data_IF_276746757367
#
_entry.id   IF_276746757367
#
_cell.length_a   1.000
_cell.length_b   1.000
_cell.length_c   1.000
_cell.angle_alpha   90.00
_cell.angle_beta   90.00
_cell.angle_gamma   90.00
#
_symmetry.space_group_name_H-M   'P 1'
#
loop_
_entity.id
_entity.type
_entity.pdbx_description
1 polymer ?
#
# COMPACT_ATOMS: atom_id res chain seq x y z
N UNK A 1 7.92 25.85 -8.73
CA UNK A 1 8.20 25.01 -7.25
C UNK A 1 7.02 24.07 -7.13
N UNK A 2 6.05 24.42 -6.73
CA UNK A 2 5.06 23.75 -6.00
C UNK A 2 4.25 22.95 -7.76
N UNK A 3 3.82 23.75 -8.41
CA UNK A 3 3.78 23.38 -10.03
C UNK A 3 4.62 22.42 -10.74
N UNK A 4 5.93 22.87 -10.64
CA UNK A 4 6.73 21.94 -11.31
C UNK A 4 7.04 20.65 -10.63
N UNK A 5 7.07 20.16 -9.09
CA UNK A 5 6.86 19.39 -8.28
C UNK A 5 5.29 18.32 -8.08
N UNK A 6 4.30 18.97 -8.93
CA UNK A 6 3.16 18.17 -8.77
C UNK A 6 2.25 18.24 -7.22
N UNK A 7 3.15 19.14 -6.62
CA UNK A 7 2.08 19.12 -4.66
C UNK A 7 1.54 20.01 -4.56
N UNK A 8 0.10 20.02 -5.42
CA UNK A 8 -0.94 20.76 -5.28
C UNK A 8 -1.85 20.07 -4.26
N UNK A 9 -2.15 18.97 -4.14
CA UNK A 9 -2.93 18.21 -2.90
C UNK A 9 -1.57 18.30 -1.35
N UNK A 10 -0.63 18.25 -1.65
CA UNK A 10 0.24 17.96 -0.91
C UNK A 10 0.83 19.25 0.04
N UNK A 11 0.44 20.53 -0.58
CA UNK A 11 1.42 21.73 0.03
C UNK A 11 0.43 23.02 -0.24
N UNK A 12 0.84 23.67 0.74
CA UNK A 12 0.28 24.92 1.63
C UNK A 12 0.78 25.88 0.86
N UNK A 13 0.44 27.26 0.11
CA UNK A 13 1.47 28.41 -0.20
C UNK A 13 1.80 29.25 0.95
N UNK A 14 2.07 29.49 1.22
CA UNK A 14 2.43 30.71 2.61
C UNK A 14 3.00 31.82 2.14
N UNK A 15 2.12 32.84 2.31
CA UNK A 15 2.97 33.98 1.25
C UNK A 15 2.40 35.00 1.69
N UNK A 16 3.48 36.67 1.74
CA UNK A 16 2.94 37.68 2.48
C UNK A 16 2.03 38.55 1.35
N UNK A 17 2.21 37.79 0.17
CA UNK A 17 1.20 38.39 -0.93
C UNK A 17 0.40 37.82 -1.44
N UNK A 18 -0.69 37.46 -0.36
CA UNK A 18 -1.75 36.70 0.19
C UNK A 18 -3.25 38.09 -0.70
N UNK A 19 -2.95 39.58 -0.64
CA UNK A 19 -3.61 39.80 -1.29
C UNK A 19 -3.52 40.14 -2.55
N UNK A 20 -2.69 39.68 -3.50
CA UNK A 20 -2.88 40.06 -4.76
C UNK A 20 -3.88 39.00 -5.15
N UNK A 21 -4.65 38.98 -5.81
CA UNK A 21 -5.54 38.50 -6.73
C UNK A 21 -4.97 37.46 -7.71
N UNK A 22 -4.08 37.75 -8.53
CA UNK A 22 -3.84 36.88 -9.19
C UNK A 22 -2.90 36.42 -8.88
N UNK A 23 -2.31 36.35 -7.34
CA UNK A 23 -1.72 35.00 -6.74
C UNK A 23 -2.88 33.83 -6.08
N UNK A 24 -4.19 34.73 -5.47
CA UNK A 24 -4.95 33.74 -5.64
C UNK A 24 -5.77 32.89 -6.68
N UNK A 25 -6.26 33.97 -7.80
CA UNK A 25 -6.09 33.42 -8.59
C UNK A 25 -5.97 32.22 -9.19
N UNK A 26 -4.55 32.01 -9.23
CA UNK A 26 -3.54 31.08 -9.84
C UNK A 26 -3.47 29.95 -8.41
N UNK A 27 -3.41 30.03 -7.08
CA UNK A 27 -3.71 29.08 -6.38
C UNK A 27 -5.16 28.30 -6.63
N UNK A 28 -6.21 29.03 -6.91
CA UNK A 28 -7.18 28.50 -6.70
C UNK A 28 -7.29 27.34 -8.30
N UNK A 29 -6.84 28.13 -9.24
CA UNK A 29 -6.62 27.30 -10.71
C UNK A 29 -5.99 25.91 -10.18
N UNK A 30 -4.81 26.08 -9.53
CA UNK A 30 -4.43 24.89 -9.61
C UNK A 30 -4.23 23.89 -8.49
N UNK A 31 -5.44 24.59 -7.70
CA UNK A 31 -6.19 23.64 -6.46
C UNK A 31 -4.99 23.30 -5.14
N UNK A 32 -3.93 24.42 -5.29
CA UNK A 32 -3.08 24.58 -3.86
C UNK A 32 -4.05 25.68 -3.08
N UNK A 33 -3.87 25.13 -2.22
CA UNK A 33 -4.19 26.03 -0.83
C UNK A 33 -3.23 27.20 -0.16
N UNK A 34 -3.91 28.39 -0.17
CA UNK A 34 -2.98 29.64 0.44
C UNK A 34 -3.27 30.18 1.82
N UNK A 35 -2.29 30.24 2.72
CA UNK A 35 -2.27 31.35 3.46
C UNK A 35 -1.54 32.32 3.89
N UNK A 36 -1.89 33.53 4.85
CA UNK A 36 -1.11 34.56 4.70
C UNK A 36 0.00 34.18 5.97
N UNK A 37 1.22 34.73 5.58
CA UNK A 37 2.75 34.55 5.76
C UNK A 37 2.17 35.11 7.12
N UNK A 38 1.20 36.24 7.77
CA UNK A 38 1.62 36.88 8.89
C UNK A 38 0.05 35.88 9.81
N UNK A 39 -0.56 35.09 9.14
CA UNK A 39 -0.77 34.19 10.35
C UNK A 39 -0.47 33.16 11.04
N UNK A 40 0.93 32.60 10.14
CA UNK A 40 1.51 31.70 10.55
C UNK A 40 1.81 31.08 11.80
N UNK A 41 2.15 32.28 13.29
CA UNK A 41 1.77 31.87 14.40
C UNK A 41 0.98 31.69 15.12
N UNK A 42 -0.48 32.32 14.24
CA UNK A 42 -1.86 31.59 15.39
C UNK A 42 -2.09 29.92 14.30
N UNK A 43 -1.57 29.53 13.66
CA UNK A 43 -1.52 28.15 13.22
C UNK A 43 -1.31 27.00 14.17
N UNK A 44 -2.27 26.36 14.37
CA UNK A 44 -1.41 24.85 15.04
C UNK A 44 -1.08 23.97 14.48
N UNK A 45 0.47 24.16 13.98
CA UNK A 45 1.26 23.17 13.12
C UNK A 45 0.98 21.75 14.46
N UNK A 46 0.69 20.61 13.95
CA UNK A 46 0.65 19.20 13.98
C UNK A 46 1.61 18.06 13.60
N UNK A 47 2.51 18.04 14.41
CA UNK A 47 3.12 16.81 13.57
C UNK A 47 1.70 15.32 14.07
N UNK A 48 2.02 15.10 12.46
CA UNK A 48 1.44 14.02 12.69
C UNK A 48 2.51 12.83 12.82
N UNK A 49 2.34 11.78 13.64
CA UNK A 49 2.47 10.67 14.18
C UNK A 49 3.34 9.89 12.98
N UNK A 50 4.57 10.05 13.33
CA UNK A 50 5.35 9.52 11.68
C UNK A 50 4.69 8.06 11.45
N UNK A 51 4.26 7.57 10.43
CA UNK A 51 3.04 6.59 10.37
C UNK A 51 4.42 5.22 10.31
N UNK A 52 4.36 4.98 11.20
CA UNK A 52 4.69 3.26 11.50
C UNK A 52 4.26 2.27 10.37
N UNK A 53 5.35 2.33 9.46
CA UNK A 53 4.60 1.46 8.35
C UNK A 53 4.69 0.54 8.43
N UNK A 54 3.79 -0.32 8.49
CA UNK A 54 3.12 -1.93 9.10
C UNK A 54 4.37 -2.98 8.11
N UNK A 55 4.88 -3.44 8.71
CA UNK A 55 6.16 -4.72 8.72
C UNK A 55 5.09 -5.63 8.90
N UNK A 56 4.33 -6.03 8.03
CA UNK A 56 3.47 -7.00 8.50
C UNK A 56 3.61 -8.03 7.19
N UNK A 57 2.85 -9.14 7.13
CA UNK A 57 2.53 -10.07 5.61
C UNK A 57 1.05 -9.34 4.82
N UNK A 58 1.33 -9.57 4.24
CA UNK A 58 -0.14 -8.87 3.02
C UNK A 58 -0.77 -10.58 2.23
N UNK A 59 -2.12 -10.85 2.58
CA UNK A 59 -2.34 -12.03 2.07
C UNK A 59 -3.77 -10.87 0.68
N UNK A 60 -3.75 -11.41 -0.59
CA UNK A 60 -5.14 -10.82 -1.30
C UNK A 60 -5.68 -12.16 -1.90
N UNK A 61 -6.80 -12.35 -2.35
CA UNK A 61 -7.60 -13.57 -2.11
C UNK A 61 -9.28 -13.00 -2.21
N UNK A 62 -9.77 -13.38 -3.41
CA UNK A 62 -11.37 -12.81 -3.55
C UNK A 62 -12.47 -13.93 -2.77
N UNK A 63 -11.76 -15.29 -2.04
CA UNK A 63 -12.28 -16.12 -1.36
C UNK A 63 -12.19 -15.95 -0.01
N UNK A 64 -13.28 -15.96 0.51
CA UNK A 64 -13.19 -15.55 2.15
C UNK A 64 -12.74 -16.43 2.81
N UNK A 65 -12.75 -17.45 2.57
CA UNK A 65 -12.65 -18.75 3.67
C UNK A 65 -10.83 -19.06 3.12
N UNK A 66 -10.31 -19.02 2.16
CA UNK A 66 -9.02 -18.37 1.77
C UNK A 66 -8.06 -17.65 2.87
N UNK A 67 -8.96 -16.40 2.86
CA UNK A 67 -8.54 -15.44 3.46
C UNK A 67 -8.38 -15.40 5.22
N UNK A 68 -9.89 -16.32 5.45
CA UNK A 68 -9.65 -16.47 6.80
C UNK A 68 -8.39 -17.70 7.40
N UNK A 69 -8.39 -19.05 6.79
CA UNK A 69 -7.38 -20.01 6.99
C UNK A 69 -6.14 -18.88 7.24
N UNK A 70 -5.61 -17.71 6.42
CA UNK A 70 -4.19 -17.22 6.47
C UNK A 70 -4.52 -16.18 7.69
N UNK A 71 -5.60 -16.17 8.21
CA UNK A 71 -5.46 -15.18 9.41
C UNK A 71 -5.33 -16.26 10.71
N UNK A 72 -6.38 -17.13 10.61
CA UNK A 72 -5.87 -18.17 11.58
C UNK A 72 -4.27 -18.92 12.00
N UNK A 73 -3.76 -19.38 10.44
CA UNK A 73 -2.43 -19.83 10.67
C UNK A 73 -1.53 -18.61 10.89
N UNK A 74 -1.93 -17.41 11.03
CA UNK A 74 -0.92 -16.42 11.27
C UNK A 74 -0.62 -15.82 12.96
N UNK A 75 -2.47 -16.21 12.94
CA UNK A 75 -2.76 -15.96 14.43
C UNK A 75 -2.30 -17.04 15.20
N UNK A 76 -2.19 -18.24 15.24
CA UNK A 76 -1.69 -19.56 15.72
C UNK A 76 0.26 -19.41 16.11
N UNK A 77 0.50 -19.01 14.81
CA UNK A 77 2.36 -18.67 14.44
C UNK A 77 2.51 -16.92 15.81
N UNK A 78 1.44 -16.48 16.05
CA UNK A 78 2.05 -15.19 17.02
C UNK A 78 2.15 -14.18 15.53
N UNK A 79 1.66 -13.59 14.40
CA UNK A 79 2.52 -13.28 13.39
C UNK A 79 1.26 -12.61 13.17
N UNK A 80 1.12 -11.22 12.59
CA UNK A 80 0.24 -10.39 12.26
C UNK A 80 0.09 -10.39 10.93
N UNK A 81 -1.38 -10.50 10.22
CA UNK A 81 -1.54 -10.84 8.73
C UNK A 81 -2.69 -9.30 8.53
N UNK A 82 -2.54 -8.98 6.98
CA UNK A 82 -3.44 -8.25 6.66
C UNK A 82 -3.80 -8.70 5.63
N UNK A 83 -5.20 -9.01 5.33
CA UNK A 83 -5.89 -9.34 4.23
C UNK A 83 -7.15 -8.44 3.52
N UNK A 84 -7.11 -8.63 2.33
CA UNK A 84 -8.03 -8.15 1.04
C UNK A 84 -8.81 -9.01 0.60
N UNK A 85 -10.23 -8.45 0.17
CA UNK A 85 -10.21 -9.39 -0.91
C UNK A 85 -10.58 -9.03 -2.46
N UNK A 86 -9.57 -7.69 -2.11
CA UNK A 86 -9.77 -7.27 -3.88
C UNK A 86 -8.68 -6.76 -3.93
N UNK A 87 -7.85 -6.35 -5.12
CA UNK A 87 -6.71 -5.55 -5.12
C UNK A 87 -6.72 -4.22 -4.89
N UNK A 88 -7.98 -3.43 -5.44
CA UNK A 88 -8.69 -1.86 -5.16
C UNK A 88 -8.36 -1.84 -3.46
N UNK A 89 -9.15 -2.89 -2.69
CA UNK A 89 -9.04 -2.47 -1.36
C UNK A 89 -7.81 -2.30 -0.47
N UNK A 90 -6.56 -3.02 -1.16
CA UNK A 90 -4.81 -2.79 -0.70
C UNK A 90 -4.69 -1.86 -1.11
N UNK A 91 -4.82 -1.70 -2.15
CA UNK A 91 -4.55 -0.16 -3.25
C UNK A 91 -5.06 1.15 -2.32
N UNK A 92 -6.28 1.03 -1.38
CA UNK A 92 -7.05 2.25 -0.91
C UNK A 92 -6.05 2.26 0.83
N UNK A 93 -5.21 1.06 0.76
CA UNK A 93 -4.39 0.98 2.23
C UNK A 93 -2.73 1.19 2.02
N UNK A 94 -2.55 1.33 0.56
CA UNK A 94 -1.52 0.92 0.21
C UNK A 94 0.19 1.68 1.10
N UNK A 95 0.14 3.13 1.09
CA UNK A 95 0.46 3.99 1.91
C UNK A 95 0.70 3.65 2.89
N UNK A 96 0.19 2.63 3.51
CA UNK A 96 0.55 2.36 4.86
C UNK A 96 1.73 1.23 5.00
N UNK A 97 2.10 0.82 3.91
CA UNK A 97 2.69 -0.05 3.89
C UNK A 97 4.53 -0.12 3.27
N UNK A 98 5.10 -0.11 3.66
CA UNK A 98 7.06 -0.64 3.23
C UNK A 98 6.81 -1.20 1.96
N UNK A 99 7.68 -0.67 1.31
CA UNK A 99 7.85 -1.10 -0.26
C UNK A 99 8.70 -3.02 0.42
N UNK A 100 9.14 -3.32 1.34
CA UNK A 100 9.48 -4.48 1.65
C UNK A 100 8.48 -5.37 2.07
N UNK A 101 7.33 -4.74 2.64
CA UNK A 101 5.94 -5.68 2.93
C UNK A 101 5.90 -7.26 2.11
N UNK A 102 5.74 -7.71 2.74
CA UNK A 102 6.16 -9.04 2.51
C UNK A 102 4.39 -9.58 2.00
N UNK A 103 4.20 -9.83 0.14
CA UNK A 103 2.56 -9.06 -0.23
C UNK A 103 2.32 -10.94 -0.80
N UNK A 104 1.05 -11.67 -0.28
CA UNK A 104 1.17 -12.77 -1.30
C UNK A 104 -0.21 -12.43 -2.39
N UNK A 105 -0.90 -12.51 -3.13
CA UNK A 105 -1.46 -12.59 -4.10
C UNK A 105 -1.87 -13.61 -5.44
N UNK A 106 -3.06 -14.18 -4.79
CA UNK A 106 -3.67 -14.93 -6.00
C UNK A 106 -3.77 -15.02 -7.22
N UNK A 107 -3.32 -15.79 -7.85
CA UNK A 107 -3.89 -15.69 -9.49
C UNK A 107 -5.23 -15.11 -10.46
N UNK A 108 -6.19 -15.75 -9.33
CA UNK A 108 -7.61 -15.23 -9.78
C UNK A 108 -7.92 -14.38 -9.18
N UNK A 109 -8.75 -12.82 -9.05
CA UNK A 109 -8.97 -12.39 -7.81
C UNK A 109 -10.80 -12.13 -8.33
N UNK A 110 -11.35 -13.09 -9.19
CA UNK A 110 -12.06 -12.83 -9.27
C UNK A 110 -12.50 -11.58 -10.88
N UNK A 111 -13.99 -11.79 -11.02
CA UNK A 111 -14.12 -10.56 -12.01
C UNK A 111 -13.18 -10.59 -13.36
N UNK A 112 -12.30 -11.70 -13.14
CA UNK A 112 -11.55 -11.45 -14.39
C UNK A 112 -10.11 -10.21 -14.30
N UNK A 113 -9.61 -10.21 -12.90
CA UNK A 113 -8.31 -9.62 -12.19
C UNK A 113 -7.70 -10.36 -12.04
N UNK A 114 -6.31 -10.44 -13.17
CA UNK A 114 -5.26 -11.27 -12.69
C UNK A 114 -4.61 -10.73 -11.55
N UNK A 115 -4.25 -11.51 -10.51
CA UNK A 115 -3.06 -11.47 -9.48
C UNK A 115 -1.59 -10.77 -10.39
N UNK A 116 -0.84 -11.93 -10.76
CA UNK A 116 -0.08 -11.30 -11.61
C UNK A 116 0.29 -10.36 -12.33
N UNK A 117 -0.91 -9.44 -13.09
CA UNK A 117 -1.03 -8.04 -13.53
C UNK A 117 -0.93 -7.15 -12.23
N UNK A 118 -1.85 -7.31 -10.91
CA UNK A 118 -1.79 -6.35 -9.93
C UNK A 118 -0.13 -6.65 -9.46
N UNK A 119 0.61 -7.52 -9.25
CA UNK A 119 2.04 -7.50 -8.87
C UNK A 119 2.41 -6.97 -9.88
N UNK A 120 2.73 -6.93 -11.15
CA UNK A 120 3.15 -5.50 -12.00
C UNK A 120 2.58 -4.37 -11.20
N UNK A 121 1.59 -4.27 -10.76
CA UNK A 121 1.52 -2.57 -10.29
C UNK A 121 2.41 -2.66 -9.26
N UNK A 122 2.64 -3.55 -8.26
CA UNK A 122 3.06 -3.02 -7.37
C UNK A 122 4.52 -3.24 -6.92
N UNK A 123 5.32 -3.98 -8.34
CA UNK A 123 6.60 -3.76 -8.48
C UNK A 123 6.77 -2.43 -9.38
N UNK A 124 6.45 -1.88 -10.13
CA UNK A 124 6.28 -0.97 -10.86
C UNK A 124 6.20 0.65 -9.86
N UNK A 125 5.57 0.38 -8.69
CA UNK A 125 5.73 1.19 -7.10
C UNK A 125 6.43 0.92 -6.22
N UNK A 126 7.27 -0.55 -6.50
CA UNK A 126 8.78 -0.44 -5.82
C UNK A 126 8.34 -1.76 -4.87
N UNK A 127 6.98 -2.04 -4.83
CA UNK A 127 7.38 -3.52 -3.77
C UNK A 127 8.51 -4.43 -4.18
N UNK A 128 9.10 -4.98 -3.75
CA UNK A 128 10.10 -5.78 -3.82
C UNK A 128 9.56 -7.44 -3.52
N UNK A 129 8.64 -7.66 -2.09
CA UNK A 129 8.54 -8.74 -1.79
C UNK A 129 7.28 -9.32 -1.78
N UNK A 130 7.10 -9.31 -3.39
CA UNK A 130 5.97 -10.15 -4.04
C UNK A 130 5.46 -11.30 -4.65
N UNK A 131 4.79 -12.42 -4.22
CA UNK A 131 4.55 -13.19 -4.40
C UNK A 131 3.14 -13.91 -5.04
N UNK A 132 3.42 -14.53 -5.77
CA UNK A 132 1.97 -15.45 -6.02
C UNK A 132 1.88 -16.95 -5.54
N UNK A 133 0.20 -16.42 -5.09
CA UNK A 133 -0.18 -18.01 -3.89
C UNK A 133 -1.11 -18.60 -5.05
N UNK A 134 -1.13 -19.32 -5.97
CA UNK A 134 -2.08 -20.23 -6.75
C UNK A 134 -1.43 -21.39 -6.55
N UNK A 135 -2.71 -22.27 -6.81
CA UNK A 135 -2.96 -23.91 -7.48
C UNK A 135 -2.33 -24.21 -9.07
N UNK A 136 -2.09 -23.29 -9.50
CA UNK A 136 -1.22 -23.07 -10.84
C UNK A 136 -0.08 -23.52 -11.07
N UNK A 137 0.77 -24.74 -11.88
CA UNK A 137 1.48 -24.80 -11.95
C UNK A 137 2.65 -23.75 -12.37
N UNK A 138 3.89 -23.68 -12.10
CA UNK A 138 5.19 -22.75 -11.95
C UNK A 138 5.11 -21.76 -13.30
N UNK A 139 4.88 -23.67 -14.14
CA UNK A 139 5.27 -23.04 -15.96
C UNK A 139 4.09 -22.24 -16.87
N UNK A 140 3.36 -21.79 -16.09
CA UNK A 140 2.20 -21.02 -16.63
C UNK A 140 2.43 -19.50 -16.41
N UNK A 141 3.75 -19.46 -15.99
CA UNK A 141 3.89 -18.19 -15.62
C UNK A 141 5.72 -17.93 -15.72
N UNK A 142 6.16 -18.64 -16.70
CA UNK A 142 7.82 -18.37 -17.17
C UNK A 142 7.96 -16.90 -17.17
N UNK A 143 7.34 -16.00 -17.32
CA UNK A 143 7.97 -14.52 -17.85
C UNK A 143 6.81 -13.00 -17.08
N UNK A 144 7.62 -13.63 -15.51
CA UNK A 144 6.92 -12.58 -14.61
C UNK A 144 8.12 -12.39 -14.11
N UNK A 145 8.69 -10.92 -14.33
CA UNK A 145 9.86 -11.13 -13.37
C UNK A 145 9.48 -10.12 -12.03
N UNK A 146 8.95 -9.80 -11.94
CA UNK A 146 7.93 -8.69 -11.25
C UNK A 146 7.70 -9.72 -10.21
N UNK A 147 7.52 -10.67 -9.96
CA UNK A 147 6.85 -12.06 -9.07
C UNK A 147 8.09 -12.54 -8.35
N UNK A 148 8.39 -12.31 -6.86
CA UNK A 148 9.70 -12.55 -6.37
C UNK A 148 9.79 -14.37 -6.26
N UNK A 149 8.69 -15.10 -5.90
CA UNK A 149 8.09 -16.67 -6.08
C UNK A 149 6.74 -16.82 -6.10
N UNK A 150 6.76 -18.16 -6.70
CA UNK A 150 5.34 -18.72 -6.95
C UNK A 150 5.13 -20.01 -5.86
N UNK A 151 4.07 -19.62 -4.66
CA UNK A 151 4.29 -20.55 -3.97
C UNK A 151 2.72 -21.36 -3.86
N UNK A 152 2.19 -22.17 -3.52
CA UNK A 152 1.24 -22.74 -2.94
C UNK A 152 0.09 -21.71 -2.54
N UNK A 153 -1.39 -22.28 -2.60
CA UNK A 153 -2.01 -21.68 -1.12
C UNK A 153 -2.14 -21.87 0.13
N UNK A 154 -1.05 -22.66 0.57
CA UNK A 154 -0.36 -22.68 1.87
C UNK A 154 0.04 -21.72 2.73
N UNK A 155 -0.76 -20.98 3.80
CA UNK A 155 -0.22 -20.34 4.84
C UNK A 155 1.60 -20.26 4.68
N UNK A 156 2.43 -19.40 4.73
CA UNK A 156 3.73 -19.51 4.88
C UNK A 156 4.65 -20.13 6.45
N UNK A 157 3.42 -19.45 7.36
CA UNK A 157 3.61 -19.66 8.90
C UNK A 157 4.05 -20.62 9.20
N UNK A 158 5.21 -20.52 10.12
CA UNK A 158 5.36 -21.62 11.00
C UNK A 158 5.49 -21.82 12.38
N UNK A 159 4.99 -22.41 13.31
CA UNK A 159 4.74 -22.54 14.78
C UNK A 159 5.89 -21.96 15.56
N UNK A 160 5.79 -21.23 16.58
CA UNK A 160 7.04 -21.11 17.51
C UNK A 160 6.31 -22.25 18.23
N UNK A 161 7.13 -23.31 18.16
CA UNK A 161 7.21 -24.31 19.17
C UNK A 161 8.22 -23.98 20.10
N UNK A 162 7.46 -23.49 21.30
CA UNK A 162 7.65 -23.65 22.74
C UNK A 162 8.37 -24.83 22.88
N UNK A 163 9.61 -24.18 22.96
CA UNK A 163 10.08 -24.93 24.12
C UNK A 163 10.19 -25.58 25.19
N UNK A 164 8.86 -26.23 25.53
CA UNK A 164 8.62 -26.70 27.12
C UNK A 164 9.55 -27.59 27.06
N UNK A 165 10.71 -27.88 27.60
CA UNK A 165 11.43 -28.39 28.48
C UNK A 165 10.80 -28.50 30.26
#
# INVERSE_FOLDING_TARGET
>A
MIEELNLNGKAILVTSCFEDIAIRNRCENIGVKIIPKSYVPYIKIIETPEKELINTVVFIDDDEMMRMTWIFAAEEAGQSISTYSSFDEFVNEINNYCKNTLIYIDSDLGNNVRGEDCAKLLFDKGFIDVHLATGHSRDRFRQVPWIKTIVGKEPPFQFAHGNST
#
